data_IF_869270417043
#
_entry.id   IF_869270417043
#
_cell.length_a   1.000
_cell.length_b   1.000
_cell.length_c   1.000
_cell.angle_alpha   90.00
_cell.angle_beta   90.00
_cell.angle_gamma   90.00
#
_symmetry.space_group_name_H-M   'P 1'
#
loop_
_entity.id
_entity.type
_entity.pdbx_description
1 polymer ?
#
# COMPACT_ATOMS: atom_id res chain seq x y z
N UNK A 1 14.80 28.11 -5.25
CA UNK A 1 14.29 26.89 -4.86
C UNK A 1 13.09 27.17 -5.33
N UNK A 2 12.48 25.90 -5.97
CA UNK A 2 11.10 26.33 -6.60
C UNK A 2 10.01 25.75 -6.14
N UNK A 3 8.71 25.45 -6.50
CA UNK A 3 7.73 25.01 -5.65
C UNK A 3 8.20 23.65 -5.65
N UNK A 4 8.38 22.69 -6.69
CA UNK A 4 8.72 21.82 -6.81
C UNK A 4 10.00 21.17 -6.16
N UNK A 5 11.14 21.77 -5.98
CA UNK A 5 11.80 21.25 -4.60
C UNK A 5 11.89 21.38 -3.31
N UNK A 6 10.84 22.41 -3.16
CA UNK A 6 10.23 22.44 -1.35
C UNK A 6 9.38 20.84 -1.59
N UNK A 7 8.63 20.32 -2.57
CA UNK A 7 7.59 19.66 -2.52
C UNK A 7 8.49 17.92 -2.63
N UNK A 8 9.79 18.10 -2.91
CA UNK A 8 10.41 17.10 -3.09
C UNK A 8 11.23 16.95 -1.95
N UNK A 9 11.96 18.08 -1.03
CA UNK A 9 12.70 18.15 -0.04
C UNK A 9 11.67 17.22 1.19
N UNK A 10 10.41 17.71 1.22
CA UNK A 10 9.29 17.78 2.51
C UNK A 10 9.01 15.47 1.75
N UNK A 11 8.80 15.61 1.22
CA UNK A 11 8.58 13.98 0.24
C UNK A 11 9.47 12.94 0.85
N UNK A 12 11.24 13.83 0.66
CA UNK A 12 12.03 12.98 1.27
C UNK A 12 12.35 12.83 2.19
N UNK A 13 11.91 13.65 3.03
CA UNK A 13 11.90 14.10 4.81
C UNK A 13 11.19 12.74 5.39
N UNK A 14 9.57 12.64 4.64
CA UNK A 14 8.69 11.80 4.90
C UNK A 14 9.34 10.51 4.50
N UNK A 15 9.97 10.20 3.63
CA UNK A 15 10.50 8.50 2.71
C UNK A 15 12.00 8.46 3.68
N UNK A 16 12.73 9.49 4.79
CA UNK A 16 13.88 8.90 5.07
C UNK A 16 13.50 8.72 7.09
N UNK A 17 12.40 8.98 7.22
CA UNK A 17 11.61 8.53 8.77
C UNK A 17 12.08 6.79 8.44
N UNK A 18 12.89 6.24 9.18
CA UNK A 18 13.09 5.04 9.24
C UNK A 18 11.59 4.26 9.95
N UNK A 19 10.69 3.75 9.14
CA UNK A 19 9.66 2.76 9.64
C UNK A 19 10.26 1.70 10.68
N UNK A 20 9.93 1.83 12.17
CA UNK A 20 9.97 0.60 12.75
C UNK A 20 9.40 -0.66 12.71
N UNK A 21 10.37 -2.01 12.86
CA UNK A 21 9.97 -3.20 12.44
C UNK A 21 8.32 -3.11 12.75
N UNK A 22 8.16 -3.00 13.89
CA UNK A 22 6.37 -2.15 14.63
C UNK A 22 5.27 -1.96 13.43
N UNK A 23 5.66 -0.70 13.24
CA UNK A 23 4.70 0.06 11.94
C UNK A 23 4.92 -0.49 10.60
N UNK A 24 5.86 -1.51 10.53
CA UNK A 24 5.78 -2.36 9.30
C UNK A 24 5.07 -3.49 9.89
N UNK A 25 4.73 -4.20 10.75
CA UNK A 25 3.98 -5.25 11.21
C UNK A 25 2.44 -4.38 11.13
N UNK A 26 2.39 -3.23 11.88
CA UNK A 26 0.93 -2.94 12.20
C UNK A 26 0.33 -2.27 10.61
N UNK A 27 1.04 -2.28 9.51
CA UNK A 27 0.67 -1.92 8.20
C UNK A 27 0.09 -2.70 7.95
N UNK A 28 0.99 -3.78 7.30
CA UNK A 28 0.68 -5.16 7.09
C UNK A 28 -0.40 -5.69 8.13
N UNK A 29 -0.85 -6.06 9.21
CA UNK A 29 -1.90 -6.28 9.48
C UNK A 29 -3.18 -5.49 9.51
N UNK A 30 -2.88 -4.10 9.15
CA UNK A 30 -4.12 -3.40 8.86
C UNK A 30 -4.77 -3.71 7.58
N UNK A 31 -3.67 -3.75 6.61
CA UNK A 31 -3.65 -4.42 5.26
C UNK A 31 -4.69 -5.62 4.94
N UNK A 32 -4.39 -6.38 5.71
CA UNK A 32 -5.13 -8.09 5.55
C UNK A 32 -6.35 -8.02 6.32
N UNK A 33 -6.54 -6.74 7.66
CA UNK A 33 -8.12 -6.61 8.47
C UNK A 33 -8.70 -6.12 7.12
N UNK A 34 -7.75 -4.99 6.50
CA UNK A 34 -8.86 -4.32 5.29
C UNK A 34 -9.18 -5.14 4.08
N UNK A 35 -8.05 -5.49 3.20
CA UNK A 35 -9.18 -6.84 2.47
C UNK A 35 -9.94 -7.78 2.94
N UNK A 36 -9.64 -8.51 4.20
CA UNK A 36 -11.18 -9.61 4.70
C UNK A 36 -12.34 -8.65 4.92
N UNK A 37 -12.14 -7.69 5.77
CA UNK A 37 -13.45 -6.95 6.11
C UNK A 37 -14.37 -5.97 4.79
N UNK A 38 -13.29 -5.89 3.84
CA UNK A 38 -13.88 -5.27 2.21
C UNK A 38 -14.11 -6.69 1.41
N UNK A 39 -13.68 -7.35 1.40
CA UNK A 39 -14.03 -8.67 1.12
C UNK A 39 -15.33 -9.29 1.80
N UNK A 40 -15.27 -9.47 2.63
CA UNK A 40 -16.74 -9.68 3.85
C UNK A 40 -17.72 -9.04 3.16
N UNK A 41 -17.61 -7.43 3.43
CA UNK A 41 -18.92 -7.06 2.84
C UNK A 41 -19.25 -6.94 1.49
N UNK A 42 -18.68 -6.83 0.26
CA UNK A 42 -18.61 -6.86 -0.56
C UNK A 42 -19.43 -8.19 -1.52
N UNK A 43 -19.01 -9.62 -0.43
CA UNK A 43 -19.84 -10.90 -0.38
C UNK A 43 -20.70 -11.30 -0.17
N UNK A 44 -21.39 -10.09 1.33
CA UNK A 44 -22.31 -9.59 1.83
C UNK A 44 -23.51 -9.26 0.85
N UNK A 45 -23.37 -7.98 0.56
CA UNK A 45 -24.25 -7.22 -0.42
C UNK A 45 -24.08 -7.19 -2.04
N UNK A 46 -22.59 -7.77 -2.76
CA UNK A 46 -22.70 -7.89 -4.03
C UNK A 46 -22.35 -9.51 -4.67
N UNK A 47 -22.39 -10.33 -3.62
CA UNK A 47 -21.92 -11.69 -3.67
C UNK A 47 -20.41 -12.01 -3.78
N UNK A 48 -20.15 -13.51 -4.20
CA UNK A 48 -19.00 -14.43 -4.42
C UNK A 48 -17.97 -13.08 -5.63
N UNK A 49 -18.54 -13.43 -6.55
CA UNK A 49 -17.50 -12.88 -7.99
C UNK A 49 -16.75 -11.07 -7.36
N UNK A 50 -18.00 -10.80 -6.74
CA UNK A 50 -17.42 -9.33 -6.56
C UNK A 50 -16.06 -9.14 -5.67
N UNK A 51 -16.68 -10.04 -4.51
CA UNK A 51 -15.91 -10.27 -3.42
C UNK A 51 -14.36 -11.14 -3.74
N UNK A 52 -14.86 -11.89 -4.39
CA UNK A 52 -13.10 -12.35 -4.96
C UNK A 52 -12.38 -11.66 -5.76
N UNK A 53 -12.86 -10.67 -7.26
CA UNK A 53 -12.63 -9.64 -7.39
C UNK A 53 -11.88 -8.77 -7.12
N UNK A 54 -12.74 -8.26 -5.62
CA UNK A 54 -11.91 -7.18 -5.01
C UNK A 54 -11.01 -7.56 -4.32
N UNK A 55 -10.69 -8.99 -3.45
CA UNK A 55 -9.72 -8.94 -3.42
C UNK A 55 -8.67 -9.52 -3.80
N UNK A 56 -8.76 -9.66 -5.42
CA UNK A 56 -7.43 -10.03 -6.22
C UNK A 56 -6.86 -8.26 -6.27
N UNK A 57 -7.77 -7.77 -6.47
CA UNK A 57 -7.35 -6.16 -6.72
C UNK A 57 -6.81 -5.36 -5.61
N UNK A 58 -6.85 -5.99 -4.47
CA UNK A 58 -6.35 -5.21 -3.22
C UNK A 58 -4.70 -6.36 -3.10
N UNK A 59 -5.35 -7.46 -3.17
CA UNK A 59 -3.74 -8.00 -3.70
C UNK A 59 -2.62 -7.79 -4.51
N UNK A 60 -2.75 -7.69 -5.46
CA UNK A 60 -2.08 -6.50 -6.70
C UNK A 60 -1.79 -5.38 -6.29
N UNK A 61 -2.31 -4.66 -5.54
CA UNK A 61 -2.44 -3.40 -5.11
C UNK A 61 -0.79 -3.43 -3.96
N UNK A 62 -1.62 -4.20 -3.12
CA UNK A 62 -0.25 -4.30 -1.90
C UNK A 62 1.18 -4.90 -2.56
N UNK A 63 0.60 -5.41 -3.33
CA UNK A 63 2.01 -6.84 -3.61
C UNK A 63 3.12 -5.35 -4.32
N UNK A 64 2.54 -4.40 -5.47
CA UNK A 64 2.78 -3.36 -6.24
C UNK A 64 3.53 -2.18 -5.14
N UNK A 65 2.54 -1.91 -4.17
CA UNK A 65 3.30 -1.17 -3.19
C UNK A 65 4.30 -2.10 -2.70
N UNK A 66 4.30 -2.87 -1.94
CA UNK A 66 5.21 -4.15 -1.57
C UNK A 66 6.56 -3.40 -2.26
N UNK A 67 6.33 -4.10 -4.18
CA UNK A 67 7.36 -4.00 -4.74
C UNK A 67 8.24 -2.66 -4.98
N UNK A 68 7.58 -1.86 -4.96
CA UNK A 68 8.27 -0.23 -5.27
C UNK A 68 8.95 0.04 -3.98
N UNK A 69 8.41 -0.50 -2.81
CA UNK A 69 9.04 -0.06 -1.30
C UNK A 69 10.54 -0.40 -1.18
N UNK A 70 10.64 -1.70 -2.35
CA UNK A 70 11.82 -2.57 -2.18
C UNK A 70 12.73 -2.52 -3.00
N UNK A 71 12.30 -2.38 -3.91
CA UNK A 71 12.71 -2.18 -4.79
C UNK A 71 13.26 -0.84 -5.22
N UNK A 72 12.62 0.14 -5.16
CA UNK A 72 13.15 1.58 -4.85
C UNK A 72 13.68 2.19 -6.21
N UNK A 73 13.98 3.54 -6.24
CA UNK A 73 14.09 4.15 -8.35
C UNK A 73 15.20 3.38 -8.63
N UNK A 74 15.58 1.81 -7.98
CA UNK A 74 16.85 1.70 -9.01
C UNK A 74 16.43 0.79 -10.58
N UNK A 75 15.30 0.55 -10.62
CA UNK A 75 15.22 -0.04 -11.96
C UNK A 75 14.89 1.16 -12.92
N UNK A 76 15.07 2.67 -12.18
CA UNK A 76 15.39 3.38 -13.38
C UNK A 76 16.79 3.91 -14.06
N UNK A 77 17.45 2.79 -13.61
CA UNK A 77 18.80 2.66 -14.60
C UNK A 77 19.09 2.07 -15.53
#
# INVERSE_FOLDING_TARGET
MGIIDRFEEEYLDVSSRRATIRELLELVAGSVVFVAVSSGLAYYLLGRTVAVALGVVFAITIASQAYWAVAGRSDYE
#
